data_IF_310285700395
#
_entry.id   IF_310285700395
#
_cell.length_a   1.000
_cell.length_b   1.000
_cell.length_c   1.000
_cell.angle_alpha   90.00
_cell.angle_beta   90.00
_cell.angle_gamma   90.00
#
_symmetry.space_group_name_H-M   'P 1'
#
loop_
_entity.id
_entity.type
_entity.pdbx_description
1 polymer ?
#
# COMPACT_ATOMS: atom_id res chain seq x y z
N UNK A 1 -9.37 -10.31 1.59
CA UNK A 1 -8.93 -9.10 0.82
C UNK A 1 -8.28 -8.38 1.26
N UNK A 2 -7.92 -7.73 0.44
CA UNK A 2 -6.82 -6.00 0.97
C UNK A 2 -7.31 -4.71 0.38
N UNK A 3 -7.88 -3.58 1.38
CA UNK A 3 -8.30 -2.56 0.96
C UNK A 3 -6.88 -1.71 1.30
N UNK A 4 -6.81 -0.68 0.26
CA UNK A 4 -5.82 0.01 0.80
C UNK A 4 -6.39 1.79 0.54
N UNK A 5 -6.44 2.28 1.07
CA UNK A 5 -6.23 3.84 1.12
C UNK A 5 -5.08 5.30 1.12
N UNK A 6 -5.04 5.65 0.30
CA UNK A 6 -3.53 6.58 0.90
C UNK A 6 -4.79 7.71 0.47
N UNK A 7 -3.91 8.58 0.97
CA UNK A 7 -4.59 10.06 1.46
C UNK A 7 -3.08 11.33 2.36
N UNK A 8 -3.96 12.22 2.89
CA UNK A 8 -3.30 13.38 3.63
C UNK A 8 -4.35 13.49 4.52
N UNK A 9 -3.86 13.74 5.89
CA UNK A 9 -4.64 14.25 7.03
C UNK A 9 -4.30 15.64 6.56
N UNK A 10 -5.86 16.87 6.79
CA UNK A 10 -6.01 18.18 6.64
C UNK A 10 -5.11 18.48 7.96
N UNK A 11 -4.17 19.87 7.43
CA UNK A 11 -3.12 20.18 8.66
C UNK A 11 -4.03 20.67 10.07
N UNK A 12 -5.63 21.47 10.02
CA UNK A 12 -6.13 21.51 10.86
C UNK A 12 -7.61 20.20 11.23
N UNK A 13 -7.02 18.98 10.67
CA UNK A 13 -8.33 17.89 11.30
C UNK A 13 -8.68 17.84 12.39
N UNK A 14 -10.03 17.49 12.53
CA UNK A 14 -10.39 17.45 13.98
C UNK A 14 -10.72 16.00 13.97
N UNK A 15 -11.58 15.18 12.33
CA UNK A 15 -11.33 14.06 13.11
C UNK A 15 -11.84 13.69 11.04
N UNK A 16 -11.27 12.11 10.74
CA UNK A 16 -12.26 11.47 9.84
C UNK A 16 -12.27 10.52 10.08
N UNK A 17 -12.94 9.38 8.74
CA UNK A 17 -13.13 8.32 8.92
C UNK A 17 -13.13 7.64 7.79
N UNK A 18 -12.71 5.91 7.62
CA UNK A 18 -13.18 5.32 7.20
C UNK A 18 -14.02 3.81 7.72
N UNK A 19 -15.13 4.25 7.00
CA UNK A 19 -16.38 3.33 7.15
C UNK A 19 -16.08 2.29 6.07
N UNK A 20 -16.45 0.77 6.65
CA UNK A 20 -16.99 -0.51 5.16
C UNK A 20 -18.14 -0.87 5.83
N UNK A 21 -18.86 -0.72 5.24
CA UNK A 21 -20.56 -0.63 5.27
C UNK A 21 -21.41 -2.10 4.49
N UNK A 22 -22.56 -2.31 5.14
CA UNK A 22 -23.55 -2.78 4.84
C UNK A 22 -24.92 -2.37 4.97
N UNK A 23 -25.47 -2.00 3.86
CA UNK A 23 -26.84 -0.99 3.82
C UNK A 23 -26.57 0.18 4.50
N UNK A 24 -27.07 0.45 5.65
CA UNK A 24 -26.87 1.43 6.47
C UNK A 24 -25.53 1.27 7.78
N UNK A 25 -25.87 -0.01 8.17
CA UNK A 25 -24.47 -0.98 9.01
C UNK A 25 -23.28 -0.47 8.58
N UNK A 26 -22.67 -0.44 9.41
CA UNK A 26 -21.76 0.04 9.54
C UNK A 26 -20.70 -0.94 10.45
N UNK A 27 -20.01 -2.26 9.13
CA UNK A 27 -19.36 -2.83 9.87
C UNK A 27 -18.21 -2.98 10.82
N UNK A 28 -17.25 -1.58 10.10
CA UNK A 28 -15.92 -1.43 10.50
C UNK A 28 -16.10 0.06 10.78
N UNK A 29 -16.09 1.01 12.02
CA UNK A 29 -15.81 2.18 11.39
C UNK A 29 -14.20 1.98 11.86
N UNK A 30 -13.39 3.17 11.43
CA UNK A 30 -12.27 3.03 11.45
C UNK A 30 -12.01 4.74 11.75
N UNK A 31 -11.94 5.20 12.83
CA UNK A 31 -12.19 6.75 13.27
C UNK A 31 -10.80 7.46 14.06
N UNK A 32 -9.68 8.22 13.25
CA UNK A 32 -9.07 8.87 13.93
C UNK A 32 -9.64 10.19 14.21
N UNK A 33 -9.57 10.58 15.52
CA UNK A 33 -9.71 11.84 16.50
C UNK A 33 -8.65 12.47 16.70
N UNK A 34 -8.45 14.10 16.84
CA UNK A 34 -7.58 14.52 16.94
C UNK A 34 -7.75 15.84 18.37
N UNK A 35 -8.63 14.90 18.82
CA UNK A 35 -9.05 15.72 20.69
C UNK A 35 -8.15 15.35 21.81
N UNK A 36 -8.07 16.31 22.18
CA UNK A 36 -7.30 15.74 23.89
C UNK A 36 -5.87 15.49 23.78
N UNK A 37 -4.97 15.99 22.73
CA UNK A 37 -3.17 16.57 22.79
C UNK A 37 -3.12 15.66 21.50
N UNK A 38 -2.43 14.09 21.86
CA UNK A 38 -1.40 13.61 20.56
C UNK A 38 -2.69 12.59 19.86
N UNK A 39 -4.01 12.92 20.33
CA UNK A 39 -5.29 11.97 19.37
C UNK A 39 -4.98 10.49 19.38
N UNK A 40 -6.31 10.15 18.80
CA UNK A 40 -6.28 8.42 19.57
C UNK A 40 -7.42 8.14 18.35
N UNK A 41 -8.01 6.91 18.15
CA UNK A 41 -8.19 5.92 17.07
C UNK A 41 -9.55 5.09 17.78
N UNK A 42 -10.57 5.29 17.31
CA UNK A 42 -11.46 4.81 17.62
C UNK A 42 -12.13 3.85 16.70
N UNK A 43 -12.15 2.43 17.01
CA UNK A 43 -12.93 1.07 16.44
C UNK A 43 -14.43 0.60 16.62
N UNK A 44 -15.09 0.78 15.87
CA UNK A 44 -16.41 0.12 16.57
C UNK A 44 -17.24 -0.20 15.16
N UNK A 45 -18.58 -0.88 15.56
CA UNK A 45 -19.71 -1.34 14.76
C UNK A 45 -20.83 -0.88 15.17
N UNK A 46 -21.77 0.15 13.96
CA UNK A 46 -22.62 0.28 14.53
C UNK A 46 -23.64 -0.58 13.52
N UNK A 47 -25.05 -1.48 14.46
CA UNK A 47 -26.23 -2.05 13.97
C UNK A 47 -27.25 -1.61 14.21
N UNK A 48 -27.87 -1.44 12.88
CA UNK A 48 -29.58 -0.91 13.07
C UNK A 48 -29.85 0.42 13.92
N UNK A 49 -28.46 1.38 13.54
CA UNK A 49 -28.44 2.49 14.07
C UNK A 49 -27.98 2.60 15.49
N UNK A 50 -27.55 1.80 16.10
CA UNK A 50 -26.51 1.52 17.66
C UNK A 50 -25.74 1.44 17.58
N UNK A 51 -24.38 2.17 17.81
CA UNK A 51 -23.03 1.82 18.30
C UNK A 51 -22.84 0.82 19.26
N UNK A 52 -21.85 -0.11 19.21
CA UNK A 52 -21.81 -1.13 20.27
C UNK A 52 -20.45 -0.36 21.14
N UNK A 53 -19.68 -1.14 22.08
CA UNK A 53 -18.20 -0.78 22.86
C UNK A 53 -17.69 -0.18 21.70
N UNK A 54 -16.80 0.75 22.33
CA UNK A 54 -15.65 1.62 21.74
C UNK A 54 -14.28 0.90 21.63
N UNK A 55 -13.74 0.55 20.74
CA UNK A 55 -12.38 0.03 20.94
C UNK A 55 -11.45 1.12 20.92
N UNK A 56 -10.53 1.59 21.52
CA UNK A 56 -9.55 2.71 21.40
C UNK A 56 -8.20 2.38 21.60
N UNK A 57 -7.30 3.06 20.53
CA UNK A 57 -5.97 3.11 20.55
C UNK A 57 -5.55 4.80 20.54
N UNK A 58 -5.24 4.84 22.12
CA UNK A 58 -4.55 6.37 22.29
C UNK A 58 -3.01 6.70 21.65
N UNK A 59 -2.75 6.13 20.52
CA UNK A 59 -1.75 6.84 19.78
C UNK A 59 -2.07 6.91 17.76
N UNK A 60 -2.30 7.99 17.34
CA UNK A 60 -2.81 8.08 16.26
C UNK A 60 -1.57 7.68 15.07
N UNK A 61 -1.57 6.74 14.16
CA UNK A 61 0.00 6.99 13.26
C UNK A 61 -0.87 7.95 12.17
N UNK A 62 -1.58 9.02 12.47
CA UNK A 62 -2.23 9.69 11.25
C UNK A 62 -1.92 11.26 11.76
N UNK A 63 -0.33 11.65 11.71
CA UNK A 63 -0.31 13.16 12.05
C UNK A 63 -0.99 14.11 11.07
N UNK A 64 -1.78 15.37 11.65
CA UNK A 64 -1.76 16.52 10.91
C UNK A 64 -1.33 16.53 9.81
N UNK A 65 -2.21 17.08 8.47
CA UNK A 65 -1.12 17.76 7.60
C UNK A 65 -0.21 16.31 6.72
N UNK A 66 0.27 15.22 7.26
CA UNK A 66 0.92 14.21 6.63
C UNK A 66 0.31 13.14 5.74
N UNK A 67 0.61 12.61 4.70
CA UNK A 67 0.18 11.79 4.31
C UNK A 67 0.33 9.98 5.02
N UNK A 68 -0.49 9.16 4.81
CA UNK A 68 -0.76 7.85 4.69
C UNK A 68 -1.03 6.90 3.81
N UNK A 69 -0.58 5.50 4.32
CA UNK A 69 -1.18 4.78 3.66
C UNK A 69 -1.83 3.52 4.53
N UNK A 70 -2.79 3.48 4.74
CA UNK A 70 -4.05 2.80 5.86
C UNK A 70 -4.11 1.28 4.67
N UNK A 71 -3.73 -0.08 4.95
CA UNK A 71 -3.97 -1.29 4.81
C UNK A 71 -4.96 -1.65 5.63
N UNK A 72 -5.78 -1.91 4.90
CA UNK A 72 -7.24 -3.33 5.99
C UNK A 72 -7.09 -4.37 5.66
N UNK A 73 -6.67 -5.26 6.11
CA UNK A 73 -6.62 -6.84 5.62
C UNK A 73 -7.65 -7.61 6.82
N UNK A 74 -8.50 -7.91 5.37
CA UNK A 74 -9.47 -8.84 5.86
C UNK A 74 -8.97 -10.26 6.20
N UNK A 75 -9.33 -10.79 7.20
CA UNK A 75 -9.14 -12.11 7.68
C UNK A 75 -10.52 -13.20 8.01
N UNK A 76 -9.78 -14.53 8.10
CA UNK A 76 -11.35 -14.78 8.78
C UNK A 76 -11.51 -14.85 10.43
N UNK A 77 -10.40 -13.96 11.32
CA UNK A 77 -10.76 -14.25 12.34
C UNK A 77 -10.91 -12.57 12.41
N UNK A 78 -10.14 -11.59 11.96
CA UNK A 78 -10.62 -10.18 12.24
C UNK A 78 -9.61 -8.84 10.82
N UNK A 79 -10.27 -8.16 11.50
CA UNK A 79 -9.16 -6.59 10.08
C UNK A 79 -8.23 -6.82 10.87
N UNK A 80 -7.34 -7.03 10.10
CA UNK A 80 -5.54 -6.68 10.38
C UNK A 80 -5.70 -5.42 9.84
N UNK A 81 -4.95 -4.44 10.80
CA UNK A 81 -4.81 -2.68 10.33
C UNK A 81 -3.20 -2.39 10.15
N UNK A 82 -2.82 -2.45 9.03
CA UNK A 82 -1.40 -1.23 8.93
C UNK A 82 -1.61 -0.21 8.63
N UNK A 83 -0.36 0.54 9.23
CA UNK A 83 -0.66 2.08 8.95
C UNK A 83 0.81 2.30 7.95
N UNK A 84 1.34 2.82 6.91
CA UNK A 84 2.89 2.92 6.35
C UNK A 84 3.54 2.05 6.63
N UNK A 85 2.87 0.99 6.70
CA UNK A 85 3.73 0.04 6.19
C UNK A 85 4.39 -1.15 7.68
N UNK A 86 3.18 -1.06 8.42
CA UNK A 86 3.65 -1.55 10.10
C UNK A 86 2.41 -1.75 10.37
N UNK A 87 2.54 -2.52 11.51
CA UNK A 87 1.47 -3.15 11.83
C UNK A 87 0.70 -2.19 12.76
N UNK A 88 -0.69 -1.68 12.96
CA UNK A 88 -1.44 -0.58 13.91
C UNK A 88 -2.08 -0.98 15.26
N UNK A 89 -3.27 -1.70 14.30
CA UNK A 89 -4.26 -2.83 15.17
C UNK A 89 -5.03 -3.80 14.83
N UNK A 90 -5.71 -4.35 15.47
CA UNK A 90 -6.86 -5.50 14.95
C UNK A 90 -8.07 -5.53 15.34
N UNK A 91 -8.80 -5.42 14.63
CA UNK A 91 -10.07 -5.44 14.76
C UNK A 91 -10.93 -6.87 14.52
N UNK A 92 -11.62 -7.27 16.08
CA UNK A 92 -12.18 -8.68 16.06
C UNK A 92 -13.99 -8.81 14.93
N UNK A 93 -14.13 -9.48 13.86
CA UNK A 93 -15.54 -9.56 13.36
C UNK A 93 -16.72 -9.09 14.53
N UNK A 94 -17.16 -8.33 14.47
CA UNK A 94 -18.31 -8.27 14.87
C UNK A 94 -19.81 -8.49 14.61
N UNK A 95 -19.91 -8.62 13.27
CA UNK A 95 -20.50 -8.52 11.75
C UNK A 95 -19.72 -9.53 11.02
N UNK A 96 -20.54 -10.09 9.98
CA UNK A 96 -20.22 -10.76 8.93
C UNK A 96 -19.65 -9.95 7.85
N UNK A 97 -18.30 -10.38 7.66
CA UNK A 97 -17.36 -9.26 6.72
C UNK A 97 -17.83 -9.73 5.56
N UNK A 98 -18.17 -10.94 5.21
CA UNK A 98 -18.57 -10.79 3.50
C UNK A 98 -19.96 -10.30 3.37
N UNK A 99 -20.50 -9.40 4.26
CA UNK A 99 -21.55 -8.63 4.04
C UNK A 99 -21.24 -6.84 3.50
N UNK A 100 -20.03 -6.47 4.27
CA UNK A 100 -18.92 -5.65 3.11
C UNK A 100 -19.22 -5.13 1.86
N UNK A 101 -20.38 -4.10 1.37
CA UNK A 101 -20.33 -3.66 0.23
C UNK A 101 -20.24 -2.12 -0.59
N UNK A 102 -19.77 -1.51 0.68
CA UNK A 102 -19.76 -0.37 0.78
C UNK A 102 -18.37 0.25 1.68
N UNK A 103 -17.27 1.16 0.93
CA UNK A 103 -16.75 1.78 1.52
C UNK A 103 -16.87 3.24 1.45
N UNK A 104 -16.98 3.89 2.83
CA UNK A 104 -16.73 5.93 2.96
C UNK A 104 -15.73 5.94 3.70
N UNK A 105 -15.17 7.49 3.15
CA UNK A 105 -13.91 7.82 3.83
C UNK A 105 -14.55 9.40 3.61
N UNK A 106 -14.88 9.42 5.02
CA UNK A 106 -15.35 10.84 5.16
C UNK A 106 -14.76 11.56 6.29
N UNK A 107 -14.66 13.23 6.17
CA UNK A 107 -14.08 13.74 7.27
C UNK A 107 -12.79 15.01 6.62
N UNK A 108 -11.76 15.35 7.53
CA UNK A 108 -10.93 16.39 7.10
C UNK A 108 -9.75 15.64 6.48
N UNK A 109 -9.70 14.72 5.39
CA UNK A 109 -8.88 13.95 5.11
C UNK A 109 -9.18 14.35 3.45
N UNK A 110 -7.69 14.09 2.62
CA UNK A 110 -7.82 14.42 1.34
C UNK A 110 -7.42 12.81 0.43
N UNK A 111 -8.14 12.44 -0.16
CA UNK A 111 -7.89 11.19 -1.10
C UNK A 111 -6.87 11.12 -2.21
N UNK A 112 -5.63 9.82 -2.08
CA UNK A 112 -5.13 9.60 -3.77
C UNK A 112 -5.20 8.82 -4.27
N UNK A 113 -5.50 7.36 -3.22
CA UNK A 113 -5.66 6.40 -3.59
C UNK A 113 -7.09 5.66 -3.01
N UNK A 114 -8.03 4.64 -3.29
CA UNK A 114 -8.68 3.68 -2.45
C UNK A 114 -8.65 2.41 -3.61
N UNK A 115 -7.92 1.66 -3.06
CA UNK A 115 -7.36 0.39 -3.98
C UNK A 115 -8.22 -1.06 -3.35
N UNK A 116 -8.95 -1.80 -3.86
CA UNK A 116 -8.86 -3.11 -3.48
C UNK A 116 -8.67 -4.12 -3.90
N UNK A 117 -8.27 -5.79 -3.49
CA UNK A 117 -7.26 -6.08 -3.85
C UNK A 117 -7.70 -7.91 -3.29
N UNK A 118 -7.94 -8.58 -4.13
CA UNK A 118 -8.27 -10.09 -3.80
C UNK A 118 -7.10 -10.74 -3.47
N UNK A 119 -7.03 -11.23 -2.22
CA UNK A 119 -5.96 -11.91 -2.05
C UNK A 119 -6.21 -13.78 -2.78
N UNK A 120 -4.97 -14.01 -3.44
CA UNK A 120 -4.89 -15.47 -3.69
C UNK A 120 -5.44 -16.46 -2.67
N UNK A 121 -6.35 -17.42 -2.49
CA UNK A 121 -6.13 -18.34 -1.27
C UNK A 121 -5.31 -19.23 -0.80
N UNK A 122 -4.02 -19.05 -1.48
CA UNK A 122 -2.98 -19.97 -1.86
C UNK A 122 -1.34 -19.62 -1.43
N UNK A 123 -1.34 -18.11 -1.07
CA UNK A 123 0.25 -18.10 -1.46
C UNK A 123 0.64 -16.42 -0.46
N UNK A 124 -0.21 -15.93 1.17
CA UNK A 124 0.19 -15.48 1.96
C UNK A 124 2.02 -16.14 1.84
N UNK A 125 2.85 -15.63 1.88
CA UNK A 125 4.28 -16.13 1.99
C UNK A 125 3.96 -16.15 3.89
N UNK A 126 4.97 -17.49 4.45
CA UNK A 126 4.49 -17.21 6.00
C UNK A 126 5.33 -16.07 6.48
N UNK A 127 4.84 -15.60 7.05
CA UNK A 127 6.20 -14.23 7.69
C UNK A 127 7.57 -14.74 7.70
N UNK A 128 8.38 -14.29 7.40
CA UNK A 128 9.65 -14.61 7.57
C UNK A 128 10.86 -15.54 6.66
N UNK A 129 9.83 -15.89 5.59
CA UNK A 129 10.42 -16.88 4.57
C UNK A 129 10.92 -16.18 3.27
N UNK A 130 10.98 -14.46 3.13
CA UNK A 130 11.56 -14.15 1.87
C UNK A 130 13.14 -14.37 1.83
N UNK A 131 13.47 -14.65 0.73
CA UNK A 131 14.20 -14.70 0.66
C UNK A 131 15.29 -13.77 -0.38
N UNK A 132 15.95 -13.31 -0.54
CA UNK A 132 16.66 -12.28 -1.87
C UNK A 132 17.91 -12.81 -2.61
N UNK A 133 17.21 -12.44 -4.09
CA UNK A 133 16.69 -12.25 -4.37
C UNK A 133 15.03 -12.94 -5.01
N UNK A 134 13.87 -11.38 -4.19
CA UNK A 134 12.89 -12.15 -4.16
C UNK A 134 12.04 -12.76 -5.98
N UNK A 135 11.52 -13.28 -6.44
CA UNK A 135 10.52 -13.61 -7.30
C UNK A 135 9.46 -14.08 -7.39
N UNK A 136 8.03 -13.45 -7.79
CA UNK A 136 6.61 -14.12 -7.31
C UNK A 136 6.25 -13.93 -8.67
N UNK A 137 4.82 -14.61 -9.29
CA UNK A 137 4.34 -14.70 -10.13
C UNK A 137 2.69 -13.54 -9.74
N UNK A 138 2.93 -12.62 -10.86
CA UNK A 138 1.44 -11.79 -10.97
C UNK A 138 0.39 -12.55 -11.17
N UNK A 139 -0.63 -13.34 -11.19
CA UNK A 139 -1.34 -13.73 -11.76
C UNK A 139 -2.67 -12.80 -12.29
N UNK A 140 -2.72 -13.28 -13.73
CA UNK A 140 -3.76 -12.66 -14.19
C UNK A 140 -2.62 -11.07 -14.52
N UNK A 141 -1.68 -11.19 -14.80
CA UNK A 141 -0.30 -10.01 -14.86
C UNK A 141 -1.32 -8.90 -14.53
N UNK A 142 -0.63 -7.49 -14.83
CA UNK A 142 -1.13 -6.33 -14.26
C UNK A 142 -2.23 -5.75 -15.18
N UNK A 143 -2.86 -5.22 -13.77
CA UNK A 143 -3.98 -4.34 -15.12
C UNK A 143 -4.81 -3.13 -14.45
N UNK A 144 -5.05 -2.34 -15.47
CA UNK A 144 -5.50 -1.29 -14.17
C UNK A 144 -6.50 -1.55 -13.15
N UNK A 145 -5.88 -0.88 -12.24
CA UNK A 145 -6.74 -0.77 -10.67
C UNK A 145 -5.71 -1.79 -10.00
N UNK A 146 -4.52 -2.59 -10.57
CA UNK A 146 -3.83 -3.92 -9.58
C UNK A 146 -3.24 -2.80 -8.87
N UNK A 147 -2.96 -3.27 -7.67
CA UNK A 147 -1.62 -2.73 -6.32
C UNK A 147 -1.00 -3.95 -6.55
N UNK A 148 0.28 -3.43 -6.01
CA UNK A 148 1.32 -4.27 -5.89
C UNK A 148 2.09 -3.27 -4.58
N UNK A 149 1.78 -4.09 -3.52
CA UNK A 149 2.32 -3.82 -2.15
C UNK A 149 3.76 -4.48 -1.64
N UNK A 150 4.50 -3.94 -1.45
CA UNK A 150 6.19 -4.25 -0.70
C UNK A 150 6.54 -3.84 0.51
N UNK A 151 6.92 -4.22 1.29
CA UNK A 151 7.12 -4.23 2.68
C UNK A 151 8.43 -4.68 2.94
N UNK A 152 9.21 -3.54 3.66
CA UNK A 152 10.33 -4.22 4.35
C UNK A 152 10.92 -3.56 5.59
N UNK A 153 12.95 -3.51 5.35
CA UNK A 153 13.89 -2.82 6.16
C UNK A 153 14.78 -2.61 4.92
N UNK A 154 15.13 -1.34 4.81
CA UNK A 154 16.06 -1.36 3.99
C UNK A 154 17.56 -1.22 4.70
N UNK A 155 18.62 -1.91 3.63
CA UNK A 155 19.45 -1.47 4.87
C UNK A 155 20.46 -0.90 5.27
N UNK A 156 20.87 -0.28 6.21
CA UNK A 156 22.13 0.24 6.80
C UNK A 156 23.48 0.97 5.75
N UNK A 157 23.60 -0.29 5.08
CA UNK A 157 24.62 -0.03 4.05
C UNK A 157 24.30 -0.11 2.68
N UNK A 158 23.05 0.00 2.50
CA UNK A 158 22.21 0.00 1.15
C UNK A 158 22.89 0.89 -0.33
N UNK A 159 23.15 0.22 -1.36
CA UNK A 159 23.80 1.11 -2.13
C UNK A 159 22.30 1.09 -3.17
N UNK A 160 21.84 -0.20 -3.62
CA UNK A 160 21.23 -0.67 -4.79
C UNK A 160 19.96 -1.77 -4.05
N UNK A 161 18.49 -1.05 -4.85
CA UNK A 161 17.33 -1.72 -4.64
C UNK A 161 16.82 -1.55 -5.87
N UNK A 162 16.03 -3.06 -6.65
CA UNK A 162 15.70 -2.54 -8.03
C UNK A 162 14.04 -3.68 -7.51
N UNK A 163 12.97 -2.73 -7.65
CA UNK A 163 11.67 -3.58 -8.08
C UNK A 163 11.57 -3.52 -9.63
N UNK A 164 11.08 -4.85 -10.27
CA UNK A 164 11.33 -5.03 -11.61
C UNK A 164 9.89 -5.59 -12.04
N UNK A 165 9.02 -4.98 -12.76
CA UNK A 165 7.89 -5.59 -13.70
C UNK A 165 8.51 -5.98 -14.65
N UNK A 166 8.36 -7.28 -14.66
CA UNK A 166 8.56 -8.09 -15.96
C UNK A 166 7.74 -8.61 -16.73
N UNK A 167 8.00 -8.83 -18.02
CA UNK A 167 6.84 -9.63 -19.29
C UNK A 167 7.61 -11.12 -19.66
N UNK A 168 7.57 -11.91 -20.46
CA UNK A 168 8.49 -12.89 -21.25
C UNK A 168 9.44 -12.72 -21.99
N UNK A 169 9.63 -11.42 -22.41
CA UNK A 169 10.67 -11.22 -23.20
C UNK A 169 11.78 -9.47 -22.62
N UNK A 170 10.93 -9.03 -21.80
CA UNK A 170 11.32 -7.57 -21.20
C UNK A 170 11.52 -6.95 -19.90
N UNK A 171 11.06 -6.16 -19.53
CA UNK A 171 10.62 -5.36 -18.65
C UNK A 171 9.98 -4.77 -18.71
N UNK A 172 9.00 -3.93 -17.92
CA UNK A 172 7.91 -3.11 -18.45
C UNK A 172 8.26 -2.03 -17.17
N UNK A 173 8.70 -1.99 -16.40
CA UNK A 173 8.85 -1.31 -15.33
C UNK A 173 9.92 -1.95 -14.62
N UNK A 174 11.59 -1.16 -14.57
CA UNK A 174 12.37 -0.90 -13.42
C UNK A 174 12.42 -0.29 -12.73
N UNK A 175 12.05 -0.04 -11.37
CA UNK A 175 12.01 1.33 -10.48
C UNK A 175 13.15 0.93 -9.04
N UNK A 176 14.88 1.58 -9.84
CA UNK A 176 15.52 1.30 -9.46
C UNK A 176 15.87 2.30 -8.44
N UNK A 177 15.97 2.09 -6.80
CA UNK A 177 16.65 3.19 -6.03
C UNK A 177 18.13 2.97 -5.68
N UNK A 178 18.40 4.26 -6.31
CA UNK A 178 19.98 4.43 -6.11
C UNK A 178 21.03 5.09 -4.94
N UNK A 179 20.92 4.70 -3.75
CA UNK A 179 21.46 5.48 -2.31
C UNK A 179 22.46 5.51 -2.71
N UNK A 180 23.69 5.47 -3.61
CA UNK A 180 25.20 5.79 -4.19
C UNK A 180 25.20 7.13 -4.71
N UNK A 181 23.87 7.19 -5.63
CA UNK A 181 23.60 8.46 -6.58
C UNK A 181 22.24 8.83 -5.94
N UNK A 182 21.82 8.78 -5.06
CA UNK A 182 20.95 9.02 -4.39
C UNK A 182 19.52 9.87 -5.28
N UNK A 183 19.15 8.82 -5.87
CA UNK A 183 18.66 9.23 -7.25
C UNK A 183 17.69 7.77 -7.55
N UNK A 184 16.28 7.95 -7.76
CA UNK A 184 15.35 7.24 -8.29
C UNK A 184 15.17 7.12 -9.79
N UNK A 185 15.40 5.70 -10.20
CA UNK A 185 15.84 5.44 -11.98
C UNK A 185 14.49 4.52 -12.00
N UNK A 186 13.87 5.18 -13.30
CA UNK A 186 12.58 4.03 -13.81
C UNK A 186 13.26 4.22 -15.01
N UNK A 187 12.72 2.98 -15.84
CA UNK A 187 13.52 2.59 -17.32
C UNK A 187 12.85 1.45 -17.74
N UNK A 188 12.43 1.06 -18.83
CA UNK A 188 12.12 -0.23 -19.32
C UNK A 188 12.86 -0.78 -20.61
N UNK A 189 13.10 -2.28 -20.52
CA UNK A 189 13.71 -2.62 -21.26
C UNK A 189 13.16 -3.57 -22.27
N UNK A 190 13.19 -3.52 -23.40
CA UNK A 190 12.10 -4.31 -24.84
C UNK A 190 12.82 -4.27 -26.01
N UNK A 191 12.69 -5.41 -26.71
CA UNK A 191 13.52 -5.85 -27.54
C UNK A 191 15.05 -5.68 -27.57
N UNK A 192 15.69 -6.20 -26.35
CA UNK A 192 17.06 -6.30 -26.28
C UNK A 192 17.77 -5.02 -25.72
N UNK A 193 17.43 -3.72 -25.69
CA UNK A 193 17.94 -2.37 -24.99
C UNK A 193 16.66 -1.63 -24.10
N UNK A 194 17.88 -1.41 -23.62
CA UNK A 194 17.37 -0.08 -22.37
C UNK A 194 16.95 1.33 -22.92
N UNK A 195 15.22 1.29 -22.66
CA UNK A 195 15.08 2.92 -23.16
C UNK A 195 15.95 4.09 -22.47
N UNK A 196 15.34 5.15 -22.52
CA UNK A 196 15.51 6.48 -21.84
C UNK A 196 15.16 5.84 -20.59
N UNK A 197 16.12 6.40 -19.39
CA UNK A 197 16.08 6.71 -17.93
C UNK A 197 15.36 7.87 -17.46
N UNK A 198 14.34 7.63 -16.92
CA UNK A 198 13.89 9.01 -15.76
C UNK A 198 14.35 8.95 -14.74
N UNK A 199 14.93 10.07 -14.34
CA UNK A 199 15.55 10.09 -12.80
C UNK A 199 14.82 11.56 -12.17
N UNK A 200 13.68 12.03 -12.56
CA UNK A 200 13.45 12.83 -12.30
C UNK A 200 12.45 12.62 -10.49
N UNK A 201 12.67 13.78 -9.74
CA UNK A 201 11.78 13.68 -8.30
C UNK A 201 12.98 13.24 -7.44
N UNK A 202 12.29 13.67 -6.11
CA UNK A 202 13.24 13.26 -4.71
C UNK A 202 13.64 11.72 -4.66
N UNK A 203 14.55 11.24 -4.09
CA UNK A 203 14.93 9.82 -3.33
C UNK A 203 14.08 10.13 -1.75
N UNK A 204 12.85 9.17 -1.49
CA UNK A 204 12.05 9.47 -0.55
C UNK A 204 12.56 8.68 0.40
N UNK A 205 13.50 7.65 0.17
CA UNK A 205 13.67 6.30 0.92
C UNK A 205 15.53 6.63 1.75
N UNK A 206 15.42 6.08 3.23
CA UNK A 206 16.65 6.39 3.64
C UNK A 206 17.11 5.19 4.46
N UNK A 207 18.66 5.36 4.16
CA UNK A 207 19.05 3.84 4.86
C UNK A 207 18.61 3.47 6.21
N UNK A 208 18.84 2.36 6.28
CA UNK A 208 17.93 1.78 7.90
C UNK A 208 16.84 2.15 8.01
N UNK A 209 15.64 2.78 6.97
CA UNK A 209 14.56 2.78 7.55
C UNK A 209 13.55 1.90 6.90
N UNK A 210 12.43 1.55 7.43
CA UNK A 210 11.24 1.18 6.75
C UNK A 210 11.06 1.34 5.73
N UNK A 211 10.99 0.42 4.29
CA UNK A 211 10.27 0.24 3.07
C UNK A 211 8.77 0.13 3.45
N UNK A 212 8.39 1.33 2.42
CA UNK A 212 7.00 0.82 1.94
C UNK A 212 6.66 1.32 0.36
N UNK A 213 6.53 0.61 -0.30
CA UNK A 213 6.21 0.98 -2.06
C UNK A 213 5.01 0.54 -2.31
N UNK A 214 3.90 1.21 -2.77
CA UNK A 214 2.96 0.83 -3.42
C UNK A 214 2.77 0.84 -4.96
N UNK A 215 2.89 0.37 -6.05
CA UNK A 215 2.87 0.57 -7.30
C UNK A 215 1.26 -0.01 -7.81
N UNK A 216 0.82 1.15 -8.23
CA UNK A 216 -0.42 1.29 -8.65
C UNK A 216 -0.38 1.70 -10.34
N UNK A 217 -1.06 0.46 -10.47
CA UNK A 217 -1.26 0.48 -12.33
C UNK A 217 -2.98 1.49 -12.77
N UNK A 218 -2.47 2.59 -13.42
CA UNK A 218 -3.55 2.77 -14.21
C UNK A 218 -3.29 2.34 -14.95
N UNK A 219 -4.53 3.48 -15.94
CA UNK A 219 -4.85 2.94 -17.69
C UNK A 219 -3.50 3.49 -18.47
N UNK A 220 -2.60 4.93 -17.71
CA UNK A 220 -1.91 5.20 -18.90
C UNK A 220 -0.26 4.97 -17.92
N UNK A 221 -0.06 4.89 -16.69
CA UNK A 221 0.88 4.89 -16.06
C UNK A 221 1.01 3.93 -15.11
N UNK A 222 2.51 3.83 -14.35
CA UNK A 222 2.58 3.02 -12.97
C UNK A 222 2.16 4.67 -11.88
N UNK A 223 1.70 4.69 -11.15
CA UNK A 223 1.90 5.52 -9.77
C UNK A 223 2.54 4.53 -8.51
N UNK A 224 3.38 5.73 -8.17
CA UNK A 224 4.42 4.61 -6.99
C UNK A 224 3.90 5.48 -5.75
N UNK A 225 3.35 5.18 -4.86
CA UNK A 225 3.34 5.70 -3.45
C UNK A 225 4.23 5.12 -2.37
N UNK A 226 4.87 6.23 -1.39
CA UNK A 226 5.73 5.70 -0.19
C UNK A 226 5.02 6.65 0.68
N UNK A 227 4.69 5.63 2.20
CA UNK A 227 4.54 6.22 3.16
C UNK A 227 3.02 7.28 2.40
N UNK A 228 1.84 6.69 1.68
CA UNK A 228 0.81 7.48 1.49
C UNK A 228 1.46 8.46 0.36
N UNK A 229 1.92 8.83 0.29
CA UNK A 229 2.68 10.33 -0.60
C UNK A 229 2.75 9.61 -2.30
N UNK A 230 1.86 10.10 -3.23
CA UNK A 230 2.55 9.55 -4.34
C UNK A 230 4.21 10.27 -4.77
N UNK A 231 4.98 9.45 -5.27
CA UNK A 231 6.38 10.25 -5.01
C UNK A 231 7.18 9.79 -6.75
N UNK A 232 6.63 8.86 -7.31
CA UNK A 232 6.73 8.68 -8.57
C UNK A 232 5.33 8.91 -9.70
N UNK A 233 5.52 9.09 -10.66
CA UNK A 233 4.48 8.27 -11.81
C UNK A 233 5.62 7.76 -13.09
N UNK A 234 5.01 6.50 -13.96
CA UNK A 234 6.31 6.55 -14.82
C UNK A 234 4.94 5.93 -16.19
N UNK A 235 4.84 6.85 -17.34
CA UNK A 235 4.25 6.05 -18.35
C UNK A 235 4.45 4.51 -18.52
N UNK A 236 3.02 4.10 -19.00
CA UNK A 236 3.27 2.92 -19.71
C UNK A 236 4.04 2.98 -21.08
N UNK A 237 5.65 2.39 -21.20
CA UNK A 237 6.35 2.22 -22.36
C UNK A 237 5.94 0.75 -22.74
N UNK A 238 5.48 -0.41 -22.35
CA UNK A 238 4.58 -1.59 -22.66
C UNK A 238 3.51 -1.48 -22.42
N UNK A 239 2.24 -1.65 -23.17
CA UNK A 239 0.92 -1.45 -23.12
C UNK A 239 0.38 -2.76 -22.93
N UNK A 240 0.89 -4.26 -23.34
CA UNK A 240 0.23 -5.01 -22.87
C UNK A 240 -0.15 -5.61 -21.54
N UNK A 241 -0.42 -4.64 -20.53
CA UNK A 241 -0.47 -4.85 -19.14
C UNK A 241 -0.69 -6.44 -18.82
N UNK A 242 -1.66 -7.46 -19.80
CA UNK A 242 -1.68 -8.44 -18.69
C UNK A 242 -0.40 -9.47 -19.06
N UNK A 243 0.47 -9.21 -19.63
CA UNK A 243 1.86 -10.10 -19.77
C UNK A 243 3.01 -9.70 -18.97
N UNK A 244 2.45 -8.36 -17.93
CA UNK A 244 3.46 -8.54 -16.96
C UNK A 244 3.08 -8.90 -15.94
N UNK A 245 3.51 -10.50 -15.71
CA UNK A 245 3.14 -11.21 -15.03
C UNK A 245 4.18 -12.26 -13.38
N UNK A 246 5.09 -11.35 -13.56
CA UNK A 246 6.38 -11.24 -13.11
C UNK A 246 6.90 -10.00 -11.91
N UNK A 247 6.95 -10.18 -11.09
CA UNK A 247 7.32 -9.19 -9.49
C UNK A 247 9.00 -9.69 -9.26
N UNK A 248 10.12 -9.54 -9.82
CA UNK A 248 11.31 -9.26 -9.57
C UNK A 248 11.65 -8.33 -8.80
N UNK A 249 12.22 -8.84 -7.33
CA UNK A 249 13.08 -7.53 -6.14
C UNK A 249 14.55 -8.30 -5.65
N UNK A 250 15.55 -6.71 -6.16
CA UNK A 250 16.81 -7.38 -5.76
C UNK A 250 17.42 -6.32 -5.21
N UNK A 251 18.44 -6.99 -4.15
CA UNK A 251 19.55 -5.48 -3.81
C UNK A 251 19.33 -5.38 -2.52
N UNK A 252 19.92 -4.51 -1.52
CA UNK A 252 19.83 -4.03 0.01
C UNK A 252 18.54 -3.94 0.42
N UNK A 253 17.30 -5.15 0.70
CA UNK A 253 16.24 -5.01 1.29
C UNK A 253 16.51 -6.28 2.01
N UNK A 254 15.77 -6.34 3.38
CA UNK A 254 15.03 -7.42 3.75
C UNK A 254 13.26 -7.06 3.83
N UNK A 255 12.89 -8.19 2.97
CA UNK A 255 11.29 -8.31 2.57
C UNK A 255 10.61 -8.50 4.25
N UNK A 256 9.22 -7.81 4.26
CA UNK A 256 8.27 -8.43 5.73
C UNK A 256 7.05 -8.41 4.60
N UNK A 257 7.13 -8.10 4.35
CA UNK A 257 5.32 -8.63 3.40
C UNK A 257 5.57 -7.95 1.95
N UNK A 258 5.36 -9.24 0.93
CA UNK A 258 4.73 -8.77 -0.38
C UNK A 258 3.34 -9.28 -1.31
N UNK A 259 2.65 -8.16 -2.02
CA UNK A 259 1.25 -8.59 -2.17
C UNK A 259 0.96 -8.39 -3.81
N UNK A 260 1.89 -9.16 -4.45
CA UNK A 260 1.90 -9.27 -6.00
C UNK A 260 0.42 -9.16 -6.79
#
# INVERSE_FOLDING_TARGET
MSITVCGQVWPNADTFEVNLQYGSDVILHFNPRYEGGSGYIVHNTNQKCVWGEEEREYKTPFPRGQAFALQILVTQESYKINVNGKPFSEYKHRMPFSRVDHIYVIGNVELSLVAFQYLAPHYAARPGSFTMPYKSIIYGGVQPGKVIIIQGVISPHAQRICFILRYITGIALEYSLRFDENVVVRNTYDDGTWGKEERCGCMPFKRGQPLQVIIFCTHQNFEIFSNGEKVHTYNHRYSNLEYIDVLDICGDVQLSFVQP
#
